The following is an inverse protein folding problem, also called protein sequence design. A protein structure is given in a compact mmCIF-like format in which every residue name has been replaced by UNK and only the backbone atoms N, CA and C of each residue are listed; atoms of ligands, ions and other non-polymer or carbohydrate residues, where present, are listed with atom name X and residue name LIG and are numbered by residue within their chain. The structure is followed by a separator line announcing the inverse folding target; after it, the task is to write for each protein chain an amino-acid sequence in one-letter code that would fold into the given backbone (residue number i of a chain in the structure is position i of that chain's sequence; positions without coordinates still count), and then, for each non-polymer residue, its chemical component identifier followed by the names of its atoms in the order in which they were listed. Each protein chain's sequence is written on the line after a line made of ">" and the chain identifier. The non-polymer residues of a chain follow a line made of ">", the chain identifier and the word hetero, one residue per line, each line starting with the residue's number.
data_IF_846411036920
#
_entry.id   IF_846411036920
#
_cell.length_a   1.000
_cell.length_b   1.000
_cell.length_c   1.000
_cell.angle_alpha   90.00
_cell.angle_beta   90.00
_cell.angle_gamma   90.00
#
_symmetry.space_group_name_H-M   'P 1'
#
loop_
_entity.id
_entity.type
_entity.pdbx_description
1 polymer ?
#
# COMPACT_ATOMS: atom_id res chain seq x y z
N UNK A 1 -6.08 -2.84 -26.32
CA UNK A 1 -6.21 -1.64 -25.14
C UNK A 1 -6.12 -2.66 -23.82
N UNK A 2 -5.15 -2.27 -23.17
CA UNK A 2 -5.51 -3.27 -21.61
C UNK A 2 -6.09 -2.39 -20.93
N UNK A 3 -6.81 -3.96 -20.38
CA UNK A 3 -8.16 -3.81 -20.06
C UNK A 3 -7.73 -3.91 -18.28
N UNK A 4 -7.82 -2.80 -17.47
CA UNK A 4 -7.29 -2.51 -16.59
C UNK A 4 -8.19 -3.58 -15.38
N UNK A 5 -8.04 -4.39 -14.82
CA UNK A 5 -8.85 -4.98 -13.74
C UNK A 5 -8.39 -4.56 -12.28
N UNK A 6 -9.61 -3.83 -11.44
CA UNK A 6 -9.22 -2.88 -11.05
C UNK A 6 -8.95 -3.69 -9.65
N UNK A 7 -9.90 -4.71 -9.39
CA UNK A 7 -8.99 -5.49 -8.19
C UNK A 7 -8.26 -5.99 -8.23
N UNK A 8 -7.51 -6.32 -9.35
CA UNK A 8 -6.07 -7.03 -9.45
C UNK A 8 -5.12 -5.62 -8.94
N UNK A 9 -5.37 -4.15 -9.63
CA UNK A 9 -5.19 -3.03 -9.12
C UNK A 9 -4.95 -3.13 -8.15
N UNK A 10 -5.75 -2.78 -7.01
CA UNK A 10 -6.39 -2.92 -5.96
C UNK A 10 -5.12 -3.78 -4.76
N UNK A 11 -5.41 -5.39 -5.50
CA UNK A 11 -4.18 -5.95 -4.58
C UNK A 11 -3.58 -5.85 -4.36
N UNK A 12 -2.41 -6.40 -5.97
CA UNK A 12 -1.12 -5.64 -5.94
C UNK A 12 -0.65 -4.42 -5.27
N UNK A 13 -1.31 -3.50 -5.78
CA UNK A 13 -0.94 -1.71 -5.07
C UNK A 13 -0.92 -2.05 -3.42
N UNK A 14 -1.43 -2.78 -3.17
CA UNK A 14 -1.85 -3.13 -1.44
C UNK A 14 -0.67 -3.98 -0.63
N UNK A 15 -0.46 -5.01 -1.42
CA UNK A 15 0.93 -6.04 -1.56
C UNK A 15 1.85 -4.77 -1.35
N UNK A 16 2.37 -4.30 -2.49
CA UNK A 16 3.62 -3.43 -2.93
C UNK A 16 3.75 -2.45 -1.58
N UNK A 17 2.37 -1.61 -1.31
CA UNK A 17 2.67 -0.59 -0.23
C UNK A 17 2.56 -1.18 0.79
N UNK A 18 2.36 -1.90 1.44
CA UNK A 18 2.49 -2.85 2.79
C UNK A 18 3.95 -3.00 2.99
N UNK A 19 4.18 -3.71 1.90
CA UNK A 19 5.98 -4.19 1.77
C UNK A 19 6.89 -2.93 1.94
N UNK A 20 6.57 -1.71 0.78
CA UNK A 20 7.33 -0.84 1.51
C UNK A 20 7.13 0.31 2.36
N UNK A 21 6.57 -0.05 2.89
CA UNK A 21 6.17 0.36 4.59
C UNK A 21 6.82 -0.19 5.68
N UNK A 22 7.49 -1.59 5.37
CA UNK A 22 8.29 -1.79 6.23
C UNK A 22 9.78 -1.69 5.68
N UNK A 23 10.09 -1.45 4.46
CA UNK A 23 11.50 -0.75 3.94
C UNK A 23 11.49 1.19 4.08
N UNK A 24 13.23 0.78 3.56
CA UNK A 24 13.35 2.21 3.57
C UNK A 24 12.68 2.92 2.34
N UNK A 25 11.76 2.12 1.29
CA UNK A 25 11.56 2.57 0.29
C UNK A 25 10.27 3.34 0.58
N UNK A 26 9.54 3.56 2.02
CA UNK A 26 8.19 3.93 2.57
C UNK A 26 8.46 5.49 2.14
N UNK A 27 9.72 6.38 2.30
CA UNK A 27 9.60 7.69 2.46
C UNK A 27 9.43 8.15 1.28
N UNK A 28 10.13 7.43 0.15
CA UNK A 28 9.10 7.62 -1.17
C UNK A 28 7.98 7.59 -1.66
N UNK A 29 7.69 6.43 -1.10
CA UNK A 29 6.27 5.92 -1.39
C UNK A 29 5.19 6.99 -0.39
N UNK A 30 5.38 7.43 0.45
CA UNK A 30 4.87 8.10 1.44
C UNK A 30 4.41 9.52 0.55
N UNK A 31 5.54 10.28 0.20
CA UNK A 31 5.67 11.40 -0.45
C UNK A 31 4.62 10.85 -1.50
N UNK A 32 4.93 10.30 -2.24
CA UNK A 32 3.61 10.17 -3.99
C UNK A 32 2.72 9.85 -3.49
N UNK A 33 2.36 9.15 -2.28
CA UNK A 33 0.76 8.96 -2.18
C UNK A 33 0.24 10.13 -1.92
N UNK A 34 0.93 11.09 -0.93
CA UNK A 34 0.57 12.31 -0.74
C UNK A 34 0.14 13.39 -1.83
N UNK A 35 1.56 12.79 -2.67
CA UNK A 35 1.49 14.18 -4.16
C UNK A 35 0.11 13.97 -4.86
N UNK A 36 0.04 12.14 -5.08
CA UNK A 36 -0.63 11.72 -6.02
C UNK A 36 -2.47 11.62 -5.88
N UNK A 37 -2.43 10.95 -4.44
CA UNK A 37 -3.94 10.89 -3.98
C UNK A 37 -4.34 11.62 -2.35
N UNK A 38 -3.47 12.13 -2.26
CA UNK A 38 -3.74 13.41 -1.12
C UNK A 38 -3.34 12.92 0.09
N UNK A 39 -2.67 13.80 0.87
CA UNK A 39 -2.41 13.66 2.62
C UNK A 39 -3.08 12.63 3.31
N UNK A 40 -4.47 11.93 3.28
CA UNK A 40 -5.06 11.00 3.60
C UNK A 40 -4.16 9.64 3.34
N UNK A 41 -3.76 9.52 2.60
CA UNK A 41 -2.94 8.35 1.91
C UNK A 41 -1.87 8.56 3.04
N UNK A 42 -1.01 9.03 2.57
CA UNK A 42 0.61 9.43 3.23
C UNK A 42 -0.10 9.22 4.99
N UNK A 43 -0.77 9.85 5.75
CA UNK A 43 -1.02 9.35 6.95
C UNK A 43 -1.67 7.80 7.31
N UNK A 44 -2.21 7.45 6.01
CA UNK A 44 -2.73 6.03 6.25
C UNK A 44 -1.26 4.86 6.53
N UNK A 45 -0.71 5.09 5.56
CA UNK A 45 1.16 4.55 5.20
C UNK A 45 1.88 4.50 6.11
N UNK A 46 1.64 6.22 6.93
CA UNK A 46 2.19 5.83 8.43
C UNK A 46 2.10 5.47 9.35
N UNK A 47 0.82 5.29 9.52
CA UNK A 47 -0.31 4.69 10.81
C UNK A 47 0.37 3.22 10.32
N UNK A 48 0.37 2.53 9.18
CA UNK A 48 0.69 0.96 8.72
C UNK A 48 2.05 1.19 9.16
N UNK A 49 3.46 1.72 9.14
CA UNK A 49 4.42 1.78 9.09
C UNK A 49 4.82 1.25 10.86
N UNK A 50 3.98 2.23 11.85
CA UNK A 50 3.60 2.40 13.45
C UNK A 50 3.31 0.96 13.49
N UNK A 51 1.93 0.54 12.89
CA UNK A 51 1.18 -0.84 13.46
C UNK A 51 1.98 -1.96 13.62
N UNK A 52 3.37 -2.08 12.39
CA UNK A 52 4.29 -3.11 12.09
C UNK A 52 5.54 -2.88 12.19
N UNK A 53 5.84 -1.68 13.11
CA UNK A 53 7.30 -1.61 13.82
C UNK A 53 6.64 -2.14 15.75
N UNK A 54 5.28 -1.59 15.51
CA UNK A 54 5.17 -2.10 17.27
C UNK A 54 4.31 -3.40 17.24
N UNK A 55 4.03 -4.07 15.92
CA UNK A 55 3.58 -5.45 16.11
C UNK A 55 5.13 -6.56 16.37
N UNK A 56 6.63 -5.59 15.54
CA UNK A 56 7.73 -6.26 16.04
C UNK A 56 8.46 -6.18 16.95
N UNK A 57 7.90 -4.89 18.12
CA UNK A 57 8.58 -4.74 19.23
C UNK A 57 7.73 -5.79 20.08
N UNK A 58 6.43 -5.69 19.89
CA UNK A 58 5.63 -6.74 21.03
C UNK A 58 5.67 -8.04 20.71
N UNK A 59 5.50 -9.03 21.76
CA UNK A 59 5.10 -10.34 21.40
C UNK A 59 3.52 -10.55 21.44
N UNK A 60 3.04 -10.29 21.03
CA UNK A 60 1.57 -10.19 20.33
C UNK A 60 1.51 -11.99 19.65
N UNK A 61 0.41 -12.58 20.19
CA UNK A 61 0.01 -14.04 20.32
C UNK A 61 -0.14 -13.86 18.88
N UNK A 62 0.76 -14.39 17.82
CA UNK A 62 0.31 -14.75 16.47
C UNK A 62 1.75 -14.43 15.40
N UNK A 63 1.73 -15.36 14.02
CA UNK A 63 2.69 -14.94 13.09
C UNK A 63 2.70 -13.55 12.84
N UNK A 64 3.57 -12.90 12.73
CA UNK A 64 4.18 -11.53 11.46
C UNK A 64 3.13 -11.65 10.83
N UNK A 65 3.41 -12.80 9.61
CA UNK A 65 2.16 -12.55 8.72
C UNK A 65 1.05 -12.59 8.74
N UNK A 66 0.42 -12.72 9.78
CA UNK A 66 -0.95 -12.23 10.11
C UNK A 66 -1.43 -11.12 9.94
N UNK A 67 -0.21 -10.11 10.68
CA UNK A 67 -0.34 -8.80 11.02
C UNK A 67 0.32 -7.94 9.40
N UNK A 68 0.89 -8.57 8.64
CA UNK A 68 1.16 -8.33 7.20
C UNK A 68 -0.19 -8.47 6.12
N UNK A 69 -1.02 -9.67 6.68
CA UNK A 69 -2.39 -9.74 5.69
C UNK A 69 -3.26 -9.21 6.30
N UNK A 70 -3.80 -8.70 7.28
CA UNK A 70 -4.70 -7.66 7.81
C UNK A 70 -4.34 -6.28 7.64
N UNK A 71 -3.14 -5.98 7.22
CA UNK A 71 -2.40 -4.66 6.56
C UNK A 71 -2.72 -4.51 5.13
N UNK A 72 -2.61 -5.60 4.04
CA UNK A 72 -2.62 -5.87 2.84
C UNK A 72 -4.58 -5.81 2.56
N UNK A 73 -5.39 -6.81 3.60
CA UNK A 73 -6.14 -7.05 3.94
C UNK A 73 -7.47 -5.20 3.53
N UNK A 74 -6.60 -4.04 4.59
CA UNK A 74 -7.27 -3.25 5.25
C UNK A 74 -6.98 -2.19 4.05
N UNK A 75 -5.54 -2.24 3.12
CA UNK A 75 -5.46 -1.32 2.10
C UNK A 75 -5.54 -1.69 0.85
N UNK A 76 -6.23 -3.20 0.42
CA UNK A 76 -7.08 -3.46 -0.41
C UNK A 76 -8.57 -2.64 -0.56
N UNK A 77 -9.24 -2.97 0.34
CA UNK A 77 -10.55 -2.42 0.47
C UNK A 77 -10.40 -0.72 0.56
N UNK A 78 -9.68 -0.54 1.18
CA UNK A 78 -9.00 0.90 0.89
C UNK A 78 -9.19 1.12 -0.44
N UNK A 79 -8.44 0.69 -1.42
CA UNK A 79 -7.90 1.10 -2.58
C UNK A 79 -9.45 0.70 -3.77
N UNK A 80 -10.04 -0.36 -3.28
CA UNK A 80 -11.34 -0.52 -4.10
C UNK A 80 -12.43 0.25 -3.74
N UNK A 81 -12.77 0.74 -2.58
CA UNK A 81 -12.86 1.82 -2.59
C UNK A 81 -12.60 3.50 -3.47
N UNK A 82 -11.82 3.48 -3.26
CA UNK A 82 -10.98 4.87 -4.16
C UNK A 82 -11.20 4.67 -5.42
N UNK A 83 -11.02 3.12 -5.72
CA UNK A 83 -11.33 2.96 -7.65
C UNK A 83 -12.78 2.99 -8.00
N UNK A 84 -13.54 2.74 -6.86
CA UNK A 84 -15.19 2.79 -7.26
C UNK A 84 -15.20 4.19 -7.41
N UNK A 85 -15.33 5.01 -6.36
CA UNK A 85 -15.45 6.38 -6.75
C UNK A 85 -14.41 7.12 -7.81
N UNK A 86 -13.12 6.75 -7.99
CA UNK A 86 -11.95 7.41 -8.86
C UNK A 86 -11.74 6.72 -9.65
N UNK A 87 -12.31 6.10 -10.56
CA UNK A 87 -11.88 4.77 -11.54
C UNK A 87 -10.59 5.20 -12.49
N UNK A 88 -10.01 6.38 -12.58
CA UNK A 88 -9.22 6.88 -13.37
C UNK A 88 -8.02 6.67 -12.58
N UNK A 89 -8.10 6.90 -11.56
CA UNK A 89 -6.94 6.85 -10.35
C UNK A 89 -6.21 5.56 -10.50
N UNK A 90 -6.53 4.29 -11.16
CA UNK A 90 -5.98 3.16 -11.88
C UNK A 90 -5.20 2.85 -12.17
N UNK A 91 -4.82 3.72 -13.40
CA UNK A 91 -3.36 3.77 -13.74
C UNK A 91 -2.49 4.23 -13.25
N UNK A 92 -3.00 6.07 -12.14
CA UNK A 92 -1.86 6.09 -11.35
C UNK A 92 -1.34 5.48 -10.73
N UNK A 93 -2.28 4.32 -10.10
CA UNK A 93 -2.24 3.69 -8.88
C UNK A 93 -0.85 2.41 -9.45
N UNK A 94 -1.59 1.78 -10.66
CA UNK A 94 -0.17 1.16 -11.61
C UNK A 94 1.10 1.61 -11.32
N UNK A 95 1.03 2.77 -12.13
CA UNK A 95 2.59 3.32 -12.42
C UNK A 95 2.89 3.00 -10.92
N UNK A 96 2.35 4.17 -9.77
CA UNK A 96 3.13 4.05 -8.45
C UNK A 96 3.54 2.70 -7.80
N UNK A 97 2.78 2.00 -7.96
CA UNK A 97 2.99 0.48 -7.95
C UNK A 97 4.19 -0.51 -8.42
N UNK A 98 4.27 0.04 -9.88
CA UNK A 98 5.08 -0.61 -10.62
C UNK A 98 6.76 -0.06 -10.08
N UNK A 99 6.72 1.41 -10.08
CA UNK A 99 8.06 2.20 -9.60
C UNK A 99 8.22 1.82 -8.30
N UNK A 100 7.48 1.38 -7.10
CA UNK A 100 7.63 0.96 -5.88
C UNK A 100 8.10 0.14 -5.86
N UNK A 101 7.76 -1.71 -7.31
CA UNK A 101 8.18 -2.90 -6.79
C UNK A 101 9.44 -2.42 -7.40
N UNK A 102 9.87 -1.81 -8.63
CA UNK A 102 11.64 -1.74 -8.57
C UNK A 102 12.12 -1.11 -7.79
N UNK A 103 12.12 -0.31 -6.84
CA UNK A 103 12.68 -0.04 -5.62
C UNK A 103 12.88 -0.91 -4.84
N UNK A 104 11.73 -1.97 -4.54
CA UNK A 104 11.99 -2.57 -3.45
C UNK A 104 13.10 -4.08 -3.94
N UNK A 105 13.03 -4.07 -5.21
CA UNK A 105 14.18 -5.09 -5.73
C UNK A 105 15.46 -4.50 -5.60
N UNK A 106 15.42 -3.33 -5.57
CA UNK A 106 17.11 -2.47 -5.84
C UNK A 106 17.72 -3.03 -4.48
#
# INVERSE_FOLDING_TARGET
>A
MAVIHRERVAWESARVFVAAATDDTYWWLGETLGRRLGQTYELALTRTRIRLRRGEAQPVRGPREDALSAEVGAWRARIEDLLTEHPELAEVLRQVTEETGRRLRR
#
